data_IF_146984340640
#
_entry.id   IF_146984340640
#
_cell.length_a   1.000
_cell.length_b   1.000
_cell.length_c   1.000
_cell.angle_alpha   90.00
_cell.angle_beta   90.00
_cell.angle_gamma   90.00
#
_symmetry.space_group_name_H-M   'P 1'
#
loop_
_entity.id
_entity.type
_entity.pdbx_description
1 polymer ?
#
# COMPACT_ATOMS: atom_id res chain seq x y z
N UNK A 1 47.24 22.81 -57.93
CA UNK A 1 45.65 22.38 -58.30
C UNK A 1 44.95 21.74 -57.61
N UNK A 2 43.47 22.25 -57.17
CA UNK A 2 43.05 21.71 -56.31
C UNK A 2 42.16 20.89 -56.66
N UNK A 3 41.74 20.09 -55.51
CA UNK A 3 40.88 18.61 -55.74
C UNK A 3 38.98 19.43 -55.49
N UNK A 4 38.06 18.59 -56.23
CA UNK A 4 36.83 19.57 -56.17
C UNK A 4 35.99 18.81 -55.18
N UNK A 5 35.63 19.97 -54.57
CA UNK A 5 34.79 19.99 -53.29
C UNK A 5 33.11 19.97 -53.22
N UNK A 6 33.00 18.54 -54.34
CA UNK A 6 31.77 17.68 -54.77
C UNK A 6 31.56 16.60 -54.21
N UNK A 7 32.31 16.05 -53.38
CA UNK A 7 32.13 14.78 -52.86
C UNK A 7 31.40 14.44 -51.44
N UNK A 8 31.20 15.49 -50.36
CA UNK A 8 31.29 15.81 -49.31
C UNK A 8 29.81 16.25 -49.06
N UNK A 9 29.04 16.65 -49.76
CA UNK A 9 27.27 17.02 -49.86
C UNK A 9 26.35 15.52 -49.38
N UNK A 10 27.28 14.83 -49.93
CA UNK A 10 26.21 13.52 -50.05
C UNK A 10 26.02 13.09 -49.20
N UNK A 11 26.94 12.76 -47.92
CA UNK A 11 26.85 12.13 -46.90
C UNK A 11 25.97 12.52 -45.38
N UNK A 12 26.27 13.88 -45.55
CA UNK A 12 25.20 14.82 -44.49
C UNK A 12 23.79 14.64 -45.22
N UNK A 13 23.51 14.73 -45.98
CA UNK A 13 22.26 14.75 -46.80
C UNK A 13 21.26 13.13 -46.01
N UNK A 14 22.05 12.14 -46.66
CA UNK A 14 21.84 10.87 -46.16
C UNK A 14 21.69 10.74 -44.63
N UNK A 15 22.36 10.83 -44.14
CA UNK A 15 22.74 11.20 -42.45
C UNK A 15 21.39 12.26 -41.76
N UNK A 16 21.01 13.37 -42.48
CA UNK A 16 19.70 13.75 -41.73
C UNK A 16 18.48 13.14 -42.31
N UNK A 17 18.74 12.38 -43.50
CA UNK A 17 17.22 11.35 -43.83
C UNK A 17 17.06 10.55 -43.34
N UNK A 18 17.82 9.88 -42.45
CA UNK A 18 17.91 8.64 -41.71
C UNK A 18 17.50 9.40 -40.00
N UNK A 19 17.87 10.57 -40.13
CA UNK A 19 17.39 10.50 -38.78
C UNK A 19 15.87 10.98 -38.78
N UNK A 20 15.57 11.66 -39.89
CA UNK A 20 14.20 11.93 -40.06
C UNK A 20 13.10 10.66 -40.22
N UNK A 21 13.72 9.74 -40.82
CA UNK A 21 13.34 8.44 -40.77
C UNK A 21 12.91 7.54 -39.28
N UNK A 22 13.88 7.92 -38.60
CA UNK A 22 13.97 7.02 -36.99
C UNK A 22 13.40 7.69 -36.57
N UNK A 23 12.55 9.22 -36.41
CA UNK A 23 11.92 9.34 -35.75
C UNK A 23 10.24 8.82 -35.78
N UNK A 24 9.89 8.73 -36.97
CA UNK A 24 8.76 7.89 -37.28
C UNK A 24 8.44 6.62 -36.59
N UNK A 25 9.36 5.81 -36.39
CA UNK A 25 9.18 4.50 -36.11
C UNK A 25 9.11 4.32 -34.39
N UNK A 26 9.08 5.24 -33.88
CA UNK A 26 8.81 5.21 -32.08
C UNK A 26 7.46 4.85 -31.99
N UNK A 27 6.78 3.87 -32.21
CA UNK A 27 5.47 3.45 -31.10
C UNK A 27 5.72 3.36 -29.73
N UNK A 28 5.13 3.92 -29.31
CA UNK A 28 5.87 3.77 -27.40
C UNK A 28 4.52 3.50 -27.24
N UNK A 29 4.05 2.06 -27.23
CA UNK A 29 3.60 0.66 -26.77
C UNK A 29 4.33 0.47 -25.72
N UNK A 30 5.02 1.05 -24.97
CA UNK A 30 6.00 0.42 -23.97
C UNK A 30 4.73 1.55 -22.85
N UNK A 31 4.07 0.19 -21.67
CA UNK A 31 3.29 0.72 -20.38
C UNK A 31 3.90 1.56 -20.02
N UNK A 32 3.53 2.78 -19.26
CA UNK A 32 4.52 3.54 -17.98
C UNK A 32 5.13 2.78 -17.48
N UNK A 33 6.64 2.38 -17.66
CA UNK A 33 7.54 2.77 -16.37
C UNK A 33 7.23 3.20 -15.24
N UNK A 34 5.57 3.06 -14.64
CA UNK A 34 5.77 3.55 -13.19
C UNK A 34 6.88 3.38 -12.73
N UNK A 35 7.54 3.96 -11.71
CA UNK A 35 8.52 4.05 -11.06
C UNK A 35 8.87 2.98 -9.97
N UNK A 36 9.13 1.93 -10.10
CA UNK A 36 9.54 0.97 -9.34
C UNK A 36 8.72 0.96 -7.91
N UNK A 37 8.97 2.12 -7.13
CA UNK A 37 8.59 2.35 -6.01
C UNK A 37 6.94 2.41 -5.61
N UNK A 38 6.55 3.09 -6.56
CA UNK A 38 4.94 2.79 -6.98
C UNK A 38 4.03 1.71 -6.44
N UNK A 39 4.41 0.74 -7.10
CA UNK A 39 3.83 -0.33 -7.62
C UNK A 39 3.93 -1.06 -6.08
N UNK A 40 4.98 -0.94 -4.98
CA UNK A 40 4.45 -2.14 -4.01
C UNK A 40 4.18 -1.23 -2.73
N UNK A 41 4.39 0.23 -3.43
CA UNK A 41 2.91 1.20 -2.56
C UNK A 41 1.51 1.27 -2.75
N UNK A 42 1.07 0.48 -4.26
CA UNK A 42 0.14 0.51 -4.54
C UNK A 42 -0.68 -1.18 -3.79
N UNK A 43 0.14 -1.62 -2.87
CA UNK A 43 -0.29 -3.18 -1.98
C UNK A 43 -0.91 -2.38 -0.92
N UNK A 44 -0.87 -1.22 -0.19
CA UNK A 44 -1.40 -1.15 0.52
C UNK A 44 -2.64 0.23 0.32
N UNK A 45 -3.15 0.37 -0.76
CA UNK A 45 -3.98 1.01 -1.47
C UNK A 45 -5.53 0.53 -0.65
N UNK A 46 -6.36 0.90 -0.64
CA UNK A 46 -8.09 0.40 -0.34
C UNK A 46 -8.10 -0.18 -1.34
N UNK A 47 -8.96 -1.24 -0.89
CA UNK A 47 -9.24 -2.49 -2.35
C UNK A 47 -8.55 -3.13 -3.29
N UNK A 48 -7.14 -2.81 -3.21
CA UNK A 48 -6.39 -3.81 -4.13
C UNK A 48 -5.87 -5.49 -2.67
N UNK A 49 -5.64 -5.24 -1.31
CA UNK A 49 -5.38 -6.02 -1.03
C UNK A 49 -6.49 -6.35 0.36
N UNK A 50 -6.93 -4.91 1.37
CA UNK A 50 -7.37 -4.89 2.06
C UNK A 50 -8.96 -4.86 1.97
N UNK A 51 -9.39 -5.81 2.31
CA UNK A 51 -11.61 -5.51 2.20
C UNK A 51 -12.02 -5.82 3.21
N UNK A 52 -11.53 -6.59 4.46
CA UNK A 52 -11.93 -6.53 5.40
C UNK A 52 -11.78 -5.89 6.66
N UNK A 53 -10.20 -5.65 6.52
CA UNK A 53 -9.72 -5.28 8.04
C UNK A 53 -9.72 -3.78 8.06
N UNK A 54 -10.06 -3.33 9.43
CA UNK A 54 -10.46 -2.11 9.93
C UNK A 54 -9.10 -1.27 9.65
N UNK A 55 -9.04 -0.27 9.12
CA UNK A 55 -7.94 0.97 8.74
C UNK A 55 -6.71 1.23 9.52
N UNK A 56 -7.36 1.36 10.82
CA UNK A 56 -6.55 1.67 11.65
C UNK A 56 -5.48 0.41 12.39
N UNK A 57 -5.72 -1.10 11.84
CA UNK A 57 -5.01 -1.39 12.31
C UNK A 57 -4.32 -2.41 11.00
N UNK A 58 -4.29 -1.94 9.73
CA UNK A 58 -3.51 -2.12 8.64
C UNK A 58 -2.03 -1.80 8.74
N UNK A 59 -1.65 -2.67 7.94
CA UNK A 59 0.07 -2.46 7.95
C UNK A 59 0.09 -1.28 6.83
N UNK A 60 0.86 -0.25 6.71
CA UNK A 60 0.91 0.67 5.58
C UNK A 60 2.41 0.71 5.75
N UNK A 61 3.10 1.61 4.86
CA UNK A 61 4.60 1.70 4.24
C UNK A 61 5.26 2.15 5.77
N UNK A 62 5.26 2.59 6.96
CA UNK A 62 5.15 3.02 8.27
C UNK A 62 5.97 1.84 8.33
N UNK A 63 5.12 0.55 8.31
CA UNK A 63 6.24 -0.84 8.64
C UNK A 63 5.83 -1.16 10.45
N UNK A 64 4.80 -0.57 10.57
CA UNK A 64 4.11 -0.78 12.04
C UNK A 64 2.92 -1.58 11.84
N UNK A 65 3.17 -2.90 13.02
CA UNK A 65 1.88 -3.31 12.81
C UNK A 65 1.13 -2.67 14.00
N UNK A 66 0.54 -1.94 14.01
CA UNK A 66 0.10 -1.27 15.33
C UNK A 66 -1.28 -1.86 16.28
N UNK A 67 -1.35 -2.99 16.61
CA UNK A 67 -2.44 -3.89 16.73
C UNK A 67 -2.16 -3.72 18.61
N UNK A 68 -3.59 -2.78 19.00
CA UNK A 68 -3.47 -2.72 20.42
C UNK A 68 -3.77 -4.02 21.31
N UNK A 69 -3.39 -4.20 22.55
CA UNK A 69 -3.60 -5.35 23.61
C UNK A 69 -4.55 -5.48 23.30
N UNK A 70 -6.48 -4.81 23.41
CA UNK A 70 -7.61 -5.61 23.12
C UNK A 70 -7.97 -5.89 22.02
N UNK A 71 -7.21 -5.83 21.13
CA UNK A 71 -7.46 -5.80 19.58
C UNK A 71 -6.99 -7.39 19.44
N UNK A 72 -6.21 -7.74 20.04
CA UNK A 72 -5.15 -8.87 19.34
C UNK A 72 -5.93 -9.90 19.24
N UNK A 73 -6.69 -10.95 19.74
CA UNK A 73 -7.76 -11.90 19.32
C UNK A 73 -8.15 -11.39 18.32
N UNK A 74 -8.86 -10.31 17.97
CA UNK A 74 -9.79 -9.60 16.93
C UNK A 74 -8.60 -9.79 15.89
N UNK A 75 -7.77 -9.61 15.66
CA UNK A 75 -6.93 -9.27 14.52
C UNK A 75 -6.32 -10.49 14.05
N UNK A 76 -5.77 -11.35 14.61
CA UNK A 76 -5.47 -12.58 14.84
C UNK A 76 -5.96 -13.64 14.23
N UNK A 77 -7.50 -13.51 15.14
CA UNK A 77 -8.35 -14.59 14.54
C UNK A 77 -9.53 -14.20 13.23
N UNK A 78 -8.81 -12.93 12.64
CA UNK A 78 -10.05 -12.09 11.92
C UNK A 78 -9.41 -12.01 10.40
N UNK A 79 -9.92 -11.49 9.58
CA UNK A 79 -9.28 -11.06 8.10
C UNK A 79 -8.11 -10.35 8.05
N UNK A 80 -7.80 -9.62 9.17
CA UNK A 80 -6.66 -8.81 9.68
C UNK A 80 -5.53 -9.48 9.55
N UNK A 81 -5.35 -10.59 10.43
CA UNK A 81 -3.62 -11.26 9.98
C UNK A 81 -3.59 -11.66 8.23
N UNK A 82 -4.95 -12.26 7.60
CA UNK A 82 -4.58 -12.81 6.54
C UNK A 82 -4.46 -11.57 5.47
N UNK A 83 -4.73 -10.50 5.48
CA UNK A 83 -5.04 -9.53 4.44
C UNK A 83 -3.50 -9.04 4.89
N UNK A 84 -2.83 -8.97 5.92
CA UNK A 84 -1.44 -8.47 6.36
C UNK A 84 -0.59 -8.90 6.09
N UNK A 85 -0.68 -10.46 5.78
CA UNK A 85 0.24 -11.78 5.17
C UNK A 85 0.15 -11.45 3.61
N UNK A 86 -1.26 -10.82 2.67
CA UNK A 86 -1.51 -10.94 1.93
C UNK A 86 -0.56 -9.38 1.63
N UNK A 87 -0.94 -8.74 2.23
CA UNK A 87 0.01 -7.50 1.69
C UNK A 87 1.69 -7.62 1.88
N UNK A 88 2.12 -8.40 2.24
CA UNK A 88 3.66 -8.68 2.54
C UNK A 88 4.17 -9.41 1.52
N UNK A 89 2.94 -10.38 0.91
CA UNK A 89 2.98 -11.00 -0.11
C UNK A 89 3.01 -10.10 -1.59
N UNK A 90 2.34 -9.58 -1.50
CA UNK A 90 2.18 -8.14 -2.71
C UNK A 90 3.34 -7.83 -2.89
N UNK A 91 3.83 -6.85 -1.73
CA UNK A 91 4.94 -5.44 -1.69
C UNK A 91 6.49 -6.66 -2.00
N UNK A 92 6.46 -8.08 -1.38
CA UNK A 92 7.63 -8.69 -2.13
C UNK A 92 7.61 -9.31 -3.45
N UNK A 93 6.51 -9.32 -4.48
CA UNK A 93 6.01 -9.57 -5.07
C UNK A 93 6.78 -8.41 -5.86
N UNK A 94 6.63 -7.45 -5.34
CA UNK A 94 6.48 -5.91 -6.33
C UNK A 94 8.06 -5.34 -6.64
N UNK A 95 8.59 -5.37 -5.29
CA UNK A 95 9.93 -5.19 -5.36
C UNK A 95 11.14 -5.93 -4.26
N UNK A 96 11.79 -6.39 -4.98
CA UNK A 96 13.13 -7.13 -4.43
C UNK A 96 13.62 -6.25 -3.21
N UNK A 97 14.15 -6.68 -2.20
CA UNK A 97 14.85 -6.11 -1.55
C UNK A 97 13.47 -4.75 -0.11
N UNK A 98 12.40 -4.43 -0.70
CA UNK A 98 11.78 -3.61 0.09
C UNK A 98 11.89 -3.42 1.41
N UNK A 99 11.85 -2.42 2.28
CA UNK A 99 12.20 -1.65 3.00
C UNK A 99 10.98 -1.25 3.75
N UNK A 100 10.25 -1.22 4.79
CA UNK A 100 9.43 -0.48 5.31
C UNK A 100 9.78 1.16 6.03
N UNK A 101 9.59 2.05 5.89
CA UNK A 101 10.05 3.45 6.70
C UNK A 101 11.06 3.47 7.73
N UNK A 102 10.71 2.40 8.69
CA UNK A 102 10.71 1.79 10.17
C UNK A 102 12.18 1.46 10.23
N UNK A 103 12.38 0.86 8.63
CA UNK A 103 13.87 0.09 8.54
C UNK A 103 13.66 -1.41 8.40
N UNK A 104 12.54 -1.63 8.66
CA UNK A 104 11.91 -3.20 8.55
C UNK A 104 12.08 -4.12 7.09
N UNK A 105 12.43 -5.23 6.80
CA UNK A 105 12.26 -5.92 5.78
C UNK A 105 10.96 -6.68 6.26
N UNK A 106 10.88 -6.92 4.91
CA UNK A 106 9.14 -7.51 4.86
C UNK A 106 9.08 -8.91 5.46
N UNK A 107 10.46 -9.98 5.69
CA UNK A 107 10.78 -10.75 6.07
C UNK A 107 10.65 -10.48 7.98
N UNK A 108 10.97 -9.16 8.40
CA UNK A 108 10.70 -8.93 10.07
C UNK A 108 9.68 -8.42 9.99
N UNK A 109 8.98 -8.28 9.22
CA UNK A 109 7.52 -7.70 9.24
C UNK A 109 6.95 -8.81 9.29
N UNK A 110 6.72 -10.04 8.66
CA UNK A 110 6.01 -11.24 8.82
C UNK A 110 6.60 -12.24 10.04
N UNK A 111 7.75 -11.97 10.52
CA UNK A 111 8.08 -12.73 11.76
C UNK A 111 7.54 -12.00 12.74
N UNK A 112 7.37 -10.56 12.51
CA UNK A 112 6.53 -9.63 13.82
C UNK A 112 4.54 -10.31 13.95
N UNK A 113 4.35 -10.69 12.68
CA UNK A 113 2.81 -10.54 12.45
C UNK A 113 2.68 -12.45 13.01
N UNK A 114 3.69 -13.24 12.75
CA UNK A 114 3.73 -14.91 13.07
C UNK A 114 3.82 -14.78 14.69
N UNK A 115 4.66 -13.75 15.31
CA UNK A 115 5.26 -13.57 16.74
C UNK A 115 3.74 -12.95 17.51
N UNK A 116 3.69 -12.00 17.02
CA UNK A 116 2.36 -11.41 17.91
C UNK A 116 1.41 -12.18 17.38
N UNK A 117 0.83 -13.22 16.45
CA UNK A 117 -0.53 -13.85 16.55
C UNK A 117 -0.22 -15.51 16.96
N UNK A 118 1.16 -15.67 17.82
CA UNK A 118 1.54 -16.82 18.42
C UNK A 118 0.48 -17.28 19.83
N UNK A 119 0.41 -18.89 19.56
CA UNK A 119 0.06 -18.94 20.76
C UNK A 119 1.42 -19.02 21.92
N UNK A 120 2.22 -18.32 22.12
CA UNK A 120 2.87 -18.27 22.92
C UNK A 120 2.75 -17.18 24.21
N UNK A 121 4.34 -16.91 25.08
CA UNK A 121 4.11 -15.77 25.45
C UNK A 121 4.14 -14.28 25.18
N UNK A 122 4.56 -14.88 23.92
CA UNK A 122 5.35 -12.96 22.66
C UNK A 122 3.72 -13.01 21.69
N UNK A 123 2.34 -13.46 22.18
CA UNK A 123 1.64 -12.90 21.64
C UNK A 123 1.21 -11.47 22.11
N UNK A 124 0.92 -11.07 20.79
CA UNK A 124 0.53 -9.61 21.20
C UNK A 124 1.81 -8.72 20.99
N UNK A 125 3.08 -9.23 20.76
CA UNK A 125 4.41 -8.76 20.62
C UNK A 125 4.35 -8.58 18.67
N UNK A 126 4.68 -7.19 18.16
CA UNK A 126 4.66 -7.07 17.22
C UNK A 126 5.69 -6.21 16.72
N UNK A 127 6.63 -6.19 17.59
CA UNK A 127 7.90 -5.51 16.81
C UNK A 127 8.64 -6.11 15.86
N UNK A 128 8.33 -5.45 14.31
CA UNK A 128 9.43 -5.87 12.89
C UNK A 128 10.59 -5.85 13.02
N UNK A 129 11.65 -4.84 14.25
CA UNK A 129 12.64 -4.99 14.05
C UNK A 129 13.64 -6.23 15.10
N UNK A 130 12.51 -6.41 15.88
CA UNK A 130 13.09 -7.80 16.47
C UNK A 130 13.72 -8.91 15.70
N UNK A 131 15.15 -9.76 16.09
CA UNK A 131 15.56 -10.48 14.98
C UNK A 131 14.47 -11.68 15.18
N UNK A 132 14.92 -12.35 13.95
CA UNK A 132 13.72 -13.91 13.94
C UNK A 132 13.93 -14.56 15.03
N UNK A 133 13.94 -14.67 16.32
CA UNK A 133 14.24 -15.93 17.41
C UNK A 133 13.31 -17.09 17.72
N UNK A 134 13.18 -18.07 17.12
CA UNK A 134 12.05 -19.10 17.24
C UNK A 134 11.42 -19.02 16.24
N UNK A 135 11.09 -20.07 16.08
CA UNK A 135 10.37 -21.03 14.85
C UNK A 135 9.01 -20.50 15.23
N UNK A 136 7.80 -19.73 14.91
CA UNK A 136 6.87 -19.04 14.83
C UNK A 136 5.70 -20.15 13.50
N UNK A 137 5.23 -20.96 13.57
CA UNK A 137 4.43 -21.82 13.05
C UNK A 137 3.22 -21.01 12.25
N UNK A 138 2.65 -21.58 11.39
CA UNK A 138 2.07 -20.92 10.35
C UNK A 138 0.45 -20.55 10.90
N UNK A 139 0.08 -19.59 11.07
CA UNK A 139 -0.79 -18.48 12.27
C UNK A 139 -2.40 -19.02 11.21
N UNK A 140 -2.90 -19.79 10.60
CA UNK A 140 -3.89 -19.67 9.98
C UNK A 140 -4.81 -20.74 10.95
N UNK A 141 -4.87 -21.11 11.60
CA UNK A 141 -5.41 -22.50 11.59
C UNK A 141 -6.81 -22.49 12.55
N UNK A 142 -7.64 -21.40 11.77
CA UNK A 142 -9.13 -21.39 12.69
C UNK A 142 -9.90 -20.43 11.58
N UNK A 143 -9.27 -20.11 10.99
CA UNK A 143 -9.80 -18.77 10.30
C UNK A 143 -10.78 -19.20 8.60
N UNK A 144 -12.05 -19.49 9.36
CA UNK A 144 -13.28 -19.93 8.60
C UNK A 144 -13.62 -18.69 7.96
N UNK A 145 -13.16 -18.55 6.29
CA UNK A 145 -13.65 -17.23 5.66
C UNK A 145 -15.17 -17.01 5.82
N UNK A 146 -15.28 -16.48 6.72
CA UNK A 146 -17.05 -15.70 6.80
C UNK A 146 -17.20 -13.95 6.16
N UNK A 147 -17.20 -14.05 5.09
CA UNK A 147 -17.15 -12.63 4.27
C UNK A 147 -17.63 -11.32 4.81
N UNK A 148 -16.38 -9.95 4.38
CA UNK A 148 -16.30 -8.91 5.28
C UNK A 148 -17.70 -8.50 5.83
N UNK A 149 -17.70 -8.77 7.12
CA UNK A 149 -19.13 -8.23 7.99
C UNK A 149 -18.65 -6.00 7.93
N UNK A 150 -19.29 -5.57 7.19
CA UNK A 150 -18.56 -4.36 7.31
C UNK A 150 -18.86 -3.85 8.54
N UNK A 151 -18.05 -4.52 9.81
CA UNK A 151 -17.82 -3.22 10.69
C UNK A 151 -17.82 -1.73 10.72
N UNK A 152 -18.98 -0.97 9.97
CA UNK A 152 -18.80 0.58 10.12
C UNK A 152 -18.45 1.04 11.63
N UNK A 153 -17.31 1.13 11.95
CA UNK A 153 -16.57 1.68 13.10
C UNK A 153 -17.87 2.75 13.51
N UNK A 154 -18.14 2.40 14.83
CA UNK A 154 -19.08 3.91 15.71
C UNK A 154 -18.87 5.26 14.98
N UNK A 155 -19.96 5.37 14.23
CA UNK A 155 -19.84 7.27 13.62
C UNK A 155 -19.97 7.79 15.28
N UNK A 156 -18.74 7.87 15.96
CA UNK A 156 -19.50 8.74 17.25
C UNK A 156 -20.22 9.80 16.80
N UNK A 157 -21.53 9.55 17.74
CA UNK A 157 -22.85 10.64 17.05
C UNK A 157 -22.35 11.85 17.37
N UNK A 158 -21.44 12.93 16.31
CA UNK A 158 -21.64 14.03 16.56
C UNK A 158 -22.75 14.31 16.92
N UNK A 159 -23.44 15.07 17.99
CA UNK A 159 -25.04 15.61 17.73
C UNK A 159 -25.43 16.30 16.38
N UNK A 160 -26.48 15.67 15.66
CA UNK A 160 -27.03 16.14 14.73
C UNK A 160 -28.40 17.06 15.17
N UNK A 161 -27.88 17.63 16.42
CA UNK A 161 -28.89 18.74 16.77
C UNK A 161 -28.38 19.86 16.64
N UNK A 162 -28.60 19.77 14.69
CA UNK A 162 -29.89 20.50 14.25
C UNK A 162 -30.25 21.90 14.92
N UNK A 163 -29.70 22.59 14.91
CA UNK A 163 -30.30 24.06 14.06
C UNK A 163 -31.97 24.26 14.12
N UNK A 164 -32.75 24.15 15.20
CA UNK A 164 -33.72 24.52 15.55
C UNK A 164 -33.70 26.08 16.71
N UNK A 165 -32.97 26.81 16.32
CA UNK A 165 -33.04 27.97 17.11
C UNK A 165 -32.64 29.41 16.64
N UNK A 166 -32.96 29.78 15.31
CA UNK A 166 -32.95 30.70 14.47
C UNK A 166 -34.28 30.81 14.17
N UNK A 167 -35.47 30.39 13.87
CA UNK A 167 -36.49 30.85 13.37
C UNK A 167 -37.50 31.67 14.64
N UNK A 168 -37.20 31.54 15.68
CA UNK A 168 -38.33 32.03 17.01
C UNK A 168 -37.23 33.63 17.43
N UNK A 169 -36.46 33.83 16.55
CA UNK A 169 -35.84 35.19 17.33
C UNK A 169 -36.70 36.25 16.42
N UNK A 170 -36.94 35.80 14.50
CA UNK A 170 -37.09 36.86 14.31
C UNK A 170 -38.86 36.99 14.20
N UNK A 171 -39.62 36.53 14.85
CA UNK A 171 -41.26 37.20 15.15
C UNK A 171 -41.20 37.73 16.49
N UNK A 172 -40.26 37.59 17.39
CA UNK A 172 -40.59 38.54 18.52
C UNK A 172 -39.78 40.52 18.34
N UNK A 173 -39.23 40.40 17.33
CA UNK A 173 -38.64 42.21 16.58
C UNK A 173 -39.76 42.69 15.62
N UNK A 174 -40.93 41.88 15.64
CA UNK A 174 -41.42 42.47 14.28
C UNK A 174 -43.18 43.00 15.22
N UNK A 175 -43.31 43.19 16.19
CA UNK A 175 -44.44 44.11 17.05
C UNK A 175 -44.19 45.29 17.88
#
# INVERSE_FOLDING_TARGET
MGLPARLIRGWCGLAVLCLRLCATSCNPDVAPIEPLPSRSLQCFEDGQVYGCCEGALRLDASGVIGVPLGAVDYYCGGACVVETEDVLNCVASALDGFSFRNGASVEGARYALRRGCSHTIKRGDFNALEPPTGNYPDIYGDYRGHGCRATTPPRSSINLLAFLGAAWLLLIQGR
#
